data_IF_426851358192
#
_entry.id   IF_426851358192
#
_cell.length_a   1.000
_cell.length_b   1.000
_cell.length_c   1.000
_cell.angle_alpha   90.00
_cell.angle_beta   90.00
_cell.angle_gamma   90.00
#
_symmetry.space_group_name_H-M   'P 1'
#
loop_
_entity.id
_entity.type
_entity.pdbx_description
1 polymer ?
#
# COMPACT_ATOMS: atom_id res chain seq x y z
N UNK A 1 25.43 -23.58 11.82
CA UNK A 1 24.38 -23.17 10.90
C UNK A 1 23.43 -22.16 12.28
N UNK A 2 23.22 -21.12 12.06
CA UNK A 2 22.43 -19.59 13.25
C UNK A 2 21.50 -20.01 13.48
N UNK A 3 20.70 -19.28 14.09
CA UNK A 3 19.82 -18.86 14.63
C UNK A 3 18.84 -17.71 13.47
N UNK A 4 17.78 -17.76 12.84
CA UNK A 4 16.76 -17.39 12.26
C UNK A 4 15.54 -16.89 12.37
N UNK A 5 14.82 -15.49 11.78
CA UNK A 5 13.45 -15.42 12.24
C UNK A 5 12.96 -15.13 10.55
N UNK A 6 11.82 -15.62 10.24
CA UNK A 6 10.72 -15.84 9.46
C UNK A 6 9.32 -14.95 9.94
N UNK A 7 9.30 -14.06 9.95
CA UNK A 7 7.88 -13.11 9.85
C UNK A 7 7.27 -13.31 8.52
N UNK A 8 5.91 -13.21 8.93
CA UNK A 8 4.81 -13.31 8.00
C UNK A 8 3.23 -12.41 8.47
N UNK A 9 3.09 -11.75 7.46
CA UNK A 9 1.87 -11.17 7.95
C UNK A 9 0.78 -10.86 7.05
N UNK A 10 -0.52 -10.89 7.49
CA UNK A 10 -1.63 -10.59 6.40
C UNK A 10 -2.83 -9.16 6.79
N UNK A 11 -2.99 -8.75 6.05
CA UNK A 11 -3.38 -7.02 6.43
C UNK A 11 -4.43 -6.65 5.50
N UNK A 12 -5.65 -6.01 6.34
CA UNK A 12 -6.76 -5.35 5.38
C UNK A 12 -7.22 -4.23 6.51
N UNK A 13 -7.32 -3.17 5.53
CA UNK A 13 -6.92 -1.78 6.17
C UNK A 13 -8.72 -0.98 4.98
N UNK A 14 -9.82 -0.75 5.89
CA UNK A 14 -10.70 -0.24 5.19
C UNK A 14 -10.75 1.32 5.90
N UNK A 15 -11.20 2.49 4.73
CA UNK A 15 -10.83 3.67 4.98
C UNK A 15 -12.06 4.44 4.33
N UNK A 16 -12.99 5.20 5.39
CA UNK A 16 -13.91 6.12 4.95
C UNK A 16 -13.55 7.43 4.92
N UNK A 17 -13.92 8.22 4.26
CA UNK A 17 -14.02 9.76 4.25
C UNK A 17 -12.54 9.79 3.96
N UNK A 18 -12.48 9.70 2.90
CA UNK A 18 -10.78 9.42 2.12
C UNK A 18 -10.69 10.71 1.60
N UNK A 19 -9.48 11.90 2.14
CA UNK A 19 -8.89 13.07 1.00
C UNK A 19 -8.57 13.02 -0.06
N UNK A 20 -9.59 13.33 -0.80
CA UNK A 20 -9.12 13.58 -2.27
C UNK A 20 -9.14 14.66 -3.09
N UNK A 21 -8.37 15.03 -4.23
CA UNK A 21 -8.09 15.97 -4.92
C UNK A 21 -9.92 16.40 -5.59
N UNK A 22 -10.47 17.12 -5.44
CA UNK A 22 -11.50 18.11 -5.83
C UNK A 22 -11.14 18.50 -7.10
N UNK A 23 -10.39 20.13 -7.13
CA UNK A 23 -10.38 20.46 -8.43
C UNK A 23 -8.50 21.16 -7.80
N UNK A 24 -7.98 21.54 -9.12
CA UNK A 24 -6.36 22.21 -9.07
C UNK A 24 -7.24 22.83 -10.61
N UNK A 25 -7.10 24.63 -9.87
CA UNK A 25 -7.35 25.70 -10.45
C UNK A 25 -6.19 26.28 -10.07
N UNK A 26 -5.69 27.12 -11.19
CA UNK A 26 -4.79 28.44 -11.31
C UNK A 26 -3.85 28.12 -10.20
N UNK A 27 -2.82 26.87 -9.94
CA UNK A 27 -2.19 25.98 -9.40
C UNK A 27 -2.73 25.84 -8.22
N UNK A 28 -3.88 26.49 -7.48
CA UNK A 28 -4.47 25.96 -6.30
C UNK A 28 -5.43 24.65 -6.29
N UNK A 29 -4.77 24.17 -5.49
CA UNK A 29 -5.69 22.68 -5.11
C UNK A 29 -6.43 22.66 -3.87
N UNK A 30 -7.59 22.36 -4.14
CA UNK A 30 -8.59 22.13 -3.29
C UNK A 30 -8.88 21.05 -3.06
N UNK A 31 -9.25 20.27 -1.75
CA UNK A 31 -9.51 18.97 -1.39
C UNK A 31 -10.97 18.40 -0.83
N UNK A 32 -11.47 17.20 -0.67
CA UNK A 32 -12.42 16.96 -0.32
C UNK A 32 -12.67 15.99 0.49
N UNK A 33 -12.96 15.46 1.40
CA UNK A 33 -13.38 14.02 1.94
C UNK A 33 -14.74 13.31 1.01
N UNK A 34 -13.99 12.75 0.10
CA UNK A 34 -14.35 11.80 -0.86
C UNK A 34 -14.31 10.46 -1.23
N UNK A 35 -14.90 9.50 -0.45
CA UNK A 35 -15.37 8.31 -0.71
C UNK A 35 -14.40 6.66 -0.02
N UNK A 36 -14.42 6.09 -0.19
CA UNK A 36 -14.02 4.67 0.64
C UNK A 36 -12.52 4.43 -0.10
N UNK A 37 -11.89 3.86 0.48
CA UNK A 37 -10.79 2.45 0.00
C UNK A 37 -10.49 1.49 1.01
N UNK A 38 -9.58 0.90 0.23
CA UNK A 38 -9.01 -0.71 0.98
C UNK A 38 -7.57 -0.39 0.42
N UNK A 39 -7.11 -0.81 1.59
CA UNK A 39 -5.55 -0.99 1.13
C UNK A 39 -5.31 -2.58 2.20
N UNK A 40 -4.92 -4.34 0.90
CA UNK A 40 -4.84 -5.13 1.83
C UNK A 40 -3.47 -5.84 1.44
N UNK A 41 -3.01 -6.46 1.94
CA UNK A 41 -1.62 -7.30 1.02
C UNK A 41 -1.01 -8.10 2.52
N UNK A 42 0.07 -8.63 1.61
CA UNK A 42 1.05 -9.42 2.91
C UNK A 42 2.37 -8.78 2.66
N UNK A 43 2.81 -9.19 4.02
CA UNK A 43 4.32 -8.90 4.30
C UNK A 43 5.03 -10.26 4.87
N UNK A 44 6.43 -10.52 3.84
CA UNK A 44 7.03 -11.50 4.35
C UNK A 44 8.26 -10.80 4.32
N UNK A 45 9.13 -11.58 5.98
CA UNK A 45 10.10 -11.18 6.05
C UNK A 45 11.44 -11.99 6.70
N UNK A 46 12.41 -12.12 6.22
CA UNK A 46 13.58 -13.09 6.92
C UNK A 46 14.92 -12.74 7.11
N UNK A 47 15.72 -12.96 8.10
CA UNK A 47 16.90 -12.74 8.91
C UNK A 47 17.41 -14.30 9.37
N UNK A 48 18.46 -14.05 8.56
CA UNK A 48 18.69 -15.70 8.55
C UNK A 48 20.59 -15.43 8.81
N UNK A 49 21.15 -16.46 9.91
CA UNK A 49 22.78 -15.77 9.82
C UNK A 49 23.17 -17.86 9.68
N UNK A 50 23.55 -17.65 8.74
CA UNK A 50 24.22 -18.73 7.99
C UNK A 50 25.46 -19.98 8.69
N UNK A 51 26.65 -18.91 8.61
CA UNK A 51 27.41 -19.39 8.77
C UNK A 51 28.32 -17.73 9.53
N UNK A 52 29.15 -18.03 10.40
CA UNK A 52 30.03 -16.74 10.92
C UNK A 52 30.03 -15.22 10.63
N UNK A 53 30.50 -15.25 9.70
CA UNK A 53 30.19 -14.15 8.56
C UNK A 53 29.32 -13.99 7.29
N UNK A 54 28.21 -14.81 7.62
CA UNK A 54 27.13 -14.59 6.67
C UNK A 54 26.29 -14.73 7.13
N UNK A 55 25.34 -13.24 7.07
CA UNK A 55 23.92 -12.91 7.16
C UNK A 55 22.97 -12.61 5.83
N UNK A 56 21.93 -13.01 5.81
CA UNK A 56 20.84 -12.78 4.90
C UNK A 56 19.87 -11.95 5.53
N UNK A 57 19.13 -10.81 4.88
CA UNK A 57 17.68 -10.40 4.97
C UNK A 57 17.13 -10.06 3.42
N UNK A 58 15.89 -10.75 3.91
CA UNK A 58 14.98 -10.23 2.73
C UNK A 58 13.65 -9.75 2.93
N UNK A 59 13.45 -8.64 2.35
CA UNK A 59 11.39 -8.93 2.72
C UNK A 59 11.31 -8.69 1.29
N UNK A 60 9.72 -9.16 1.54
CA UNK A 60 8.64 -8.67 0.30
C UNK A 60 7.05 -8.20 0.75
N UNK A 61 7.08 -7.21 0.03
CA UNK A 61 5.51 -6.96 0.40
C UNK A 61 4.54 -7.42 -1.07
N UNK A 62 3.30 -7.47 -1.20
CA UNK A 62 2.47 -7.28 -1.75
C UNK A 62 1.39 -6.53 -1.45
N UNK A 63 1.37 -5.12 -2.02
CA UNK A 63 -0.15 -4.42 -1.91
C UNK A 63 -1.31 -3.93 -2.51
N UNK A 64 -1.74 -4.36 -2.40
CA UNK A 64 -3.54 -4.20 -3.40
C UNK A 64 -3.96 -2.66 -2.99
N UNK A 65 -3.96 -1.90 -3.19
CA UNK A 65 -4.60 -0.71 -2.87
C UNK A 65 -5.31 0.33 -3.84
N UNK A 66 -6.82 0.32 -3.45
CA UNK A 66 -7.48 0.45 -4.41
C UNK A 66 -8.84 1.39 -3.79
N UNK A 67 -9.48 2.26 -4.76
CA UNK A 67 -10.94 2.85 -4.52
C UNK A 67 -11.96 2.45 -4.55
N UNK A 68 -12.99 2.21 -3.17
CA UNK A 68 -13.91 1.95 -3.52
C UNK A 68 -15.42 2.10 -3.93
N UNK A 69 -15.38 3.54 -3.73
CA UNK A 69 -16.17 4.31 -4.33
C UNK A 69 -15.71 5.46 -5.65
N UNK A 70 -16.57 5.82 -6.28
CA UNK A 70 -15.92 7.20 -7.00
C UNK A 70 -15.71 8.08 -6.64
N UNK A 71 -14.19 8.60 -6.60
CA UNK A 71 -13.52 9.68 -5.96
C UNK A 71 -13.40 10.89 -7.12
N UNK A 72 -13.40 10.99 -8.30
CA UNK A 72 -12.91 11.29 -9.21
C UNK A 72 -14.42 12.12 -10.36
N UNK A 73 -14.31 13.62 -10.38
CA UNK A 73 -15.08 14.44 -10.86
C UNK A 73 -15.57 14.31 -12.34
N UNK A 74 -14.81 14.11 -13.00
CA UNK A 74 -15.38 13.31 -14.66
C UNK A 74 -15.41 12.23 -14.95
N UNK A 75 -14.68 11.37 -14.38
CA UNK A 75 -14.70 9.84 -14.36
C UNK A 75 -15.57 8.93 -13.54
N UNK A 76 -15.26 7.44 -13.62
CA UNK A 76 -15.37 6.82 -12.21
C UNK A 76 -14.20 5.95 -12.60
N UNK A 77 -13.50 6.15 -11.29
CA UNK A 77 -12.60 5.55 -10.35
C UNK A 77 -12.53 4.59 -9.16
N UNK A 78 -14.19 4.29 -9.18
CA UNK A 78 -14.03 2.57 -8.31
C UNK A 78 -13.28 2.07 -9.19
N UNK A 79 -12.42 1.04 -7.80
CA UNK A 79 -11.99 0.14 -8.26
C UNK A 79 -10.48 0.66 -8.81
N UNK A 80 -10.35 1.83 -9.22
CA UNK A 80 -8.79 1.95 -9.65
C UNK A 80 -8.29 1.88 -8.51
N UNK A 81 -6.70 1.53 -8.67
CA UNK A 81 -5.19 1.60 -8.12
C UNK A 81 -5.41 3.00 -7.71
N UNK A 82 -4.62 3.21 -6.21
CA UNK A 82 -4.25 4.37 -5.92
C UNK A 82 -2.73 5.08 -6.65
N UNK A 83 -2.53 6.18 -7.00
CA UNK A 83 -1.48 6.70 -7.14
C UNK A 83 -0.55 6.91 -6.46
N UNK A 84 1.43 6.16 -6.72
CA UNK A 84 2.10 6.15 -5.98
C UNK A 84 2.06 5.10 -5.09
N UNK A 85 1.61 3.76 -5.18
CA UNK A 85 1.71 2.69 -4.41
C UNK A 85 1.91 1.74 -5.38
N UNK A 86 3.20 1.12 -4.80
CA UNK A 86 4.02 -0.10 -5.10
C UNK A 86 3.39 -1.45 -5.00
N UNK A 87 2.85 -2.13 -6.21
CA UNK A 87 2.20 -3.47 -5.89
C UNK A 87 2.96 -4.62 -5.12
N UNK A 88 4.24 -4.91 -5.79
CA UNK A 88 5.00 -5.23 -5.08
C UNK A 88 6.53 -4.53 -4.85
N UNK A 89 7.31 -5.17 -3.77
CA UNK A 89 8.17 -4.26 -3.40
C UNK A 89 8.82 -5.65 -2.69
N UNK A 90 10.38 -5.15 -2.95
CA UNK A 90 11.27 -6.68 -2.29
C UNK A 90 13.02 -5.95 -2.51
#
# INVERSE_FOLDING_TARGET
>A
IGNGILTAALFRTDTDNEIAVDENKDGRTTYKNAGKTRRQGVEIALDQQFAENWKLKMAWTYLDATYRTNVCNNADCSGYRMPGIARNMG
#
